data_IF_342435557377
#
_entry.id   IF_342435557377
#
_cell.length_a   1.000
_cell.length_b   1.000
_cell.length_c   1.000
_cell.angle_alpha   90.00
_cell.angle_beta   90.00
_cell.angle_gamma   90.00
#
_symmetry.space_group_name_H-M   'P 1'
#
loop_
_entity.id
_entity.type
_entity.pdbx_description
1 polymer ?
#
# COMPACT_ATOMS: atom_id res chain seq x y z
N UNK A 1 -18.68 15.60 7.17
CA UNK A 1 -18.59 14.49 7.77
C UNK A 1 -17.95 13.00 7.17
N UNK A 2 -18.27 13.08 6.22
CA UNK A 2 -18.06 12.06 5.14
C UNK A 2 -17.04 12.27 4.43
N UNK A 3 -16.27 13.19 4.08
CA UNK A 3 -15.12 14.00 3.68
C UNK A 3 -13.65 13.35 4.24
N UNK A 4 -13.59 13.25 5.37
CA UNK A 4 -12.79 13.13 6.26
C UNK A 4 -12.81 11.67 6.45
N UNK A 5 -13.95 10.80 5.95
CA UNK A 5 -13.54 9.62 6.62
C UNK A 5 -13.45 8.96 5.75
N UNK A 6 -13.37 9.26 4.19
CA UNK A 6 -12.79 9.17 2.93
C UNK A 6 -11.34 9.09 2.88
N UNK A 7 -10.91 10.38 3.47
CA UNK A 7 -9.61 10.82 3.11
C UNK A 7 -8.69 9.93 4.04
N UNK A 8 -9.12 9.74 5.35
CA UNK A 8 -8.23 8.99 6.46
C UNK A 8 -8.20 7.39 5.74
N UNK A 9 -9.78 6.94 5.28
CA UNK A 9 -9.72 5.95 4.62
C UNK A 9 -8.93 5.41 3.58
N UNK A 10 -8.42 6.37 2.52
CA UNK A 10 -8.11 5.91 1.31
C UNK A 10 -6.25 5.62 2.24
N UNK A 11 -6.01 7.25 3.17
CA UNK A 11 -4.85 6.81 2.74
C UNK A 11 -4.60 5.61 4.21
N UNK A 12 -5.32 5.37 5.34
CA UNK A 12 -4.93 3.76 6.13
C UNK A 12 -5.14 2.67 5.03
N UNK A 13 -5.90 2.49 4.16
CA UNK A 13 -5.73 1.17 3.18
C UNK A 13 -4.67 1.31 2.47
N UNK A 14 -4.29 2.27 1.69
CA UNK A 14 -3.21 2.28 1.02
C UNK A 14 -1.88 2.43 2.00
N UNK A 15 -1.61 2.80 2.96
CA UNK A 15 -0.60 2.92 3.85
C UNK A 15 0.20 1.29 4.23
N UNK A 16 -0.73 0.09 3.93
CA UNK A 16 -0.61 -0.96 4.17
C UNK A 16 0.58 -1.29 3.57
N UNK A 17 1.88 -2.09 4.63
CA UNK A 17 3.17 -2.47 3.45
C UNK A 17 3.06 -3.87 3.72
N UNK A 18 2.64 -4.19 2.35
CA UNK A 18 2.50 -5.99 2.03
C UNK A 18 3.71 -6.43 1.53
N UNK A 19 4.84 -5.58 1.44
CA UNK A 19 6.13 -6.48 1.18
C UNK A 19 6.58 -6.74 2.35
N UNK A 20 6.39 -6.63 3.77
CA UNK A 20 6.57 -6.44 5.07
C UNK A 20 5.55 -8.35 5.58
N UNK A 21 4.51 -7.86 4.85
CA UNK A 21 3.47 -8.84 5.23
C UNK A 21 3.64 -9.87 4.64
N UNK A 22 3.80 -10.16 3.67
CA UNK A 22 4.52 -10.76 2.34
C UNK A 22 4.95 -11.77 2.74
N UNK A 23 6.71 -11.55 2.87
CA UNK A 23 7.75 -11.67 3.56
C UNK A 23 7.85 -12.73 4.61
N UNK A 24 7.30 -12.09 6.13
CA UNK A 24 6.87 -12.73 6.91
C UNK A 24 5.71 -13.72 7.13
N UNK A 25 5.04 -13.77 6.32
CA UNK A 25 3.76 -14.56 6.18
C UNK A 25 4.36 -15.92 5.35
N UNK A 26 5.22 -15.43 3.89
CA UNK A 26 5.88 -16.87 3.26
C UNK A 26 7.46 -17.00 4.29
N UNK A 27 7.41 -16.62 5.07
CA UNK A 27 8.84 -17.34 6.09
C UNK A 27 10.35 -16.64 5.02
N UNK A 28 10.33 -15.36 4.55
CA UNK A 28 11.42 -15.26 4.06
C UNK A 28 12.41 -14.32 5.13
N UNK A 29 12.03 -14.45 6.26
CA UNK A 29 12.85 -13.50 7.18
C UNK A 29 12.50 -12.32 7.56
N UNK A 30 13.39 -11.04 7.66
CA UNK A 30 12.98 -9.90 7.50
C UNK A 30 13.46 -8.99 6.57
N UNK A 31 12.77 -8.12 5.88
CA UNK A 31 12.64 -7.93 4.35
C UNK A 31 13.58 -6.70 4.69
N UNK A 32 13.62 -5.59 5.98
CA UNK A 32 14.50 -4.61 6.11
C UNK A 32 15.66 -4.99 6.03
N UNK A 33 16.19 -6.31 6.17
CA UNK A 33 17.88 -6.73 6.50
C UNK A 33 18.29 -7.41 5.34
N UNK A 34 17.24 -7.29 4.45
CA UNK A 34 17.78 -7.84 2.78
C UNK A 34 17.73 -6.88 2.31
N UNK A 35 18.48 -6.75 1.23
CA UNK A 35 18.73 -6.18 0.08
C UNK A 35 18.81 -4.38 0.04
N UNK A 36 17.92 -4.05 -0.63
CA UNK A 36 18.45 -2.07 -0.01
C UNK A 36 17.57 -1.40 1.35
N UNK A 37 17.08 -2.54 2.22
CA UNK A 37 15.89 -2.04 3.30
C UNK A 37 14.53 -1.59 3.73
N UNK A 38 14.46 -1.52 1.75
CA UNK A 38 13.20 -0.72 1.51
C UNK A 38 11.81 -2.21 1.48
N UNK A 39 10.35 -1.77 1.64
CA UNK A 39 9.43 -2.91 1.96
C UNK A 39 9.11 -3.15 0.59
N UNK A 40 9.56 -2.59 -0.82
CA UNK A 40 8.94 -2.58 -2.01
C UNK A 40 9.04 -3.84 -2.34
N UNK A 41 8.44 -4.22 -3.91
CA UNK A 41 8.02 -5.57 -4.44
C UNK A 41 9.51 -5.79 -5.19
N UNK A 42 10.42 -5.02 -5.53
CA UNK A 42 11.97 -4.60 -5.84
C UNK A 42 12.94 -5.42 -4.67
N UNK A 43 12.91 -5.36 -3.59
CA UNK A 43 13.47 -5.82 -2.65
C UNK A 43 12.75 -6.88 -2.22
N UNK A 44 11.64 -7.53 -1.98
CA UNK A 44 10.91 -8.81 -1.77
C UNK A 44 11.43 -9.54 -2.80
N UNK A 45 11.81 -9.06 -4.23
CA UNK A 45 12.82 -9.77 -5.07
C UNK A 45 13.90 -10.10 -4.96
N UNK A 46 14.59 -9.46 -3.63
CA UNK A 46 15.87 -9.86 -3.74
C UNK A 46 15.94 -11.07 -2.36
N UNK A 47 14.70 -11.21 -2.15
CA UNK A 47 14.86 -12.48 -1.41
C UNK A 47 15.06 -13.74 -2.30
N UNK A 48 14.81 -13.64 -3.20
CA UNK A 48 14.93 -14.67 -4.21
C UNK A 48 13.64 -14.68 -4.56
N UNK A 49 12.49 -15.13 -3.48
CA UNK A 49 11.18 -15.39 -4.41
C UNK A 49 10.34 -14.41 -5.10
N UNK A 50 10.48 -14.68 -6.55
CA UNK A 50 9.50 -14.31 -6.91
C UNK A 50 8.19 -14.04 -7.22
N UNK A 51 7.29 -14.98 -6.51
CA UNK A 51 6.00 -14.88 -6.20
C UNK A 51 5.68 -14.06 -5.22
N UNK A 52 6.47 -14.01 -4.59
CA UNK A 52 6.24 -13.19 -3.02
C UNK A 52 6.37 -11.66 -3.29
N UNK A 53 7.35 -11.54 -4.33
CA UNK A 53 7.46 -10.20 -5.49
C UNK A 53 6.08 -9.63 -5.79
N UNK A 54 5.68 -10.87 -6.81
CA UNK A 54 4.60 -10.78 -7.84
C UNK A 54 3.55 -10.17 -7.07
N UNK A 55 3.44 -10.95 -5.79
CA UNK A 55 2.31 -10.80 -4.94
C UNK A 55 2.17 -9.33 -4.17
N UNK A 56 3.23 -9.21 -3.48
CA UNK A 56 3.57 -7.79 -3.22
C UNK A 56 3.18 -6.82 -4.15
N UNK A 57 3.54 -7.13 -5.52
CA UNK A 57 3.47 -5.79 -6.39
C UNK A 57 1.64 -5.92 -6.95
N UNK A 58 1.28 -6.39 -7.03
CA UNK A 58 -0.42 -6.72 -7.27
C UNK A 58 -0.91 -6.20 -6.51
N UNK A 59 -0.43 -6.49 -4.62
CA UNK A 59 -1.23 -6.23 -3.09
C UNK A 59 -1.08 -4.29 -3.59
N UNK A 60 0.14 -3.81 -3.41
CA UNK A 60 0.56 -2.70 -3.57
C UNK A 60 -0.30 -1.57 -4.47
N UNK A 61 -0.41 -1.78 -5.42
CA UNK A 61 -1.24 -1.90 -6.65
C UNK A 61 -2.53 -2.09 -6.45
N UNK A 62 -3.28 -2.79 -5.96
CA UNK A 62 -4.47 -2.92 -5.83
C UNK A 62 -5.07 -2.55 -4.59
N UNK A 63 -4.43 -2.61 -3.85
CA UNK A 63 -5.23 -1.70 -2.33
C UNK A 63 -5.28 -0.24 -2.99
N UNK A 64 -4.52 0.48 -3.53
CA UNK A 64 -4.25 1.72 -3.83
C UNK A 64 -5.11 2.27 -4.87
N UNK A 65 -5.84 1.32 -5.94
CA UNK A 65 -6.94 1.30 -6.55
C UNK A 65 -8.33 0.81 -6.05
N UNK A 66 -8.56 -0.05 -5.13
CA UNK A 66 -9.74 -0.59 -4.13
C UNK A 66 -9.99 1.19 -3.31
N UNK A 67 -8.82 1.45 -2.63
CA UNK A 67 -9.03 2.99 -1.63
C UNK A 67 -9.72 3.80 -2.79
N UNK A 68 -9.33 4.20 -4.05
CA UNK A 68 -9.51 4.90 -5.37
C UNK A 68 -11.31 4.76 -5.43
N UNK A 69 -11.37 3.43 -5.87
CA UNK A 69 -12.64 3.38 -6.23
C UNK A 69 -14.30 3.11 -4.68
N UNK A 70 -13.42 3.04 -3.48
CA UNK A 70 -13.96 3.14 -2.49
C UNK A 70 -14.58 4.84 -2.25
N UNK A 71 -13.29 5.89 -2.68
CA UNK A 71 -13.67 6.72 -2.51
C UNK A 71 -14.70 7.95 -3.75
N UNK A 72 -14.61 7.12 -4.90
CA UNK A 72 -15.64 7.49 -5.71
C UNK A 72 -16.89 6.69 -5.69
N UNK A 73 -17.08 5.82 -5.03
CA UNK A 73 -18.29 5.26 -4.70
C UNK A 73 -19.11 6.21 -3.66
N UNK A 74 -18.35 6.79 -2.45
CA UNK A 74 -18.45 7.49 -1.44
C UNK A 74 -18.89 9.11 -2.04
N UNK A 75 -18.16 9.44 -2.95
CA UNK A 75 -18.17 10.96 -3.50
C UNK A 75 -18.25 11.01 -5.26
N UNK A 76 -19.10 11.63 -5.48
CA UNK A 76 -18.67 12.32 -6.88
C UNK A 76 -17.91 13.32 -7.04
N UNK A 77 -17.36 13.88 -6.13
CA UNK A 77 -16.82 15.06 -6.35
C UNK A 77 -15.14 14.79 -6.50
N UNK A 78 -14.52 15.90 -7.95
CA UNK A 78 -13.79 15.22 -8.65
C UNK A 78 -12.46 15.70 -7.81
N UNK A 79 -12.62 16.65 -7.02
CA UNK A 79 -10.98 17.30 -6.37
C UNK A 79 -10.97 16.19 -5.04
N UNK A 80 -12.46 15.78 -4.44
CA UNK A 80 -12.29 14.45 -3.26
C UNK A 80 -11.72 13.34 -4.05
N UNK A 81 -11.99 12.78 -5.04
CA UNK A 81 -11.12 11.75 -5.46
C UNK A 81 -9.99 12.36 -5.77
N UNK A 82 -9.62 12.95 -6.31
CA UNK A 82 -8.47 13.35 -6.61
C UNK A 82 -7.13 13.43 -5.23
N UNK A 83 -7.87 14.04 -4.36
CA UNK A 83 -7.19 14.03 -2.54
C UNK A 83 -7.42 13.15 -2.62
N UNK A 84 -8.33 11.85 -2.51
CA UNK A 84 -7.71 10.92 -2.05
C UNK A 84 -6.60 9.90 -2.30
N UNK A 85 -6.81 10.01 -4.18
CA UNK A 85 -5.63 9.54 -4.33
C UNK A 85 -4.23 9.38 -4.03
N UNK A 86 -3.95 11.21 -4.17
CA UNK A 86 -2.44 11.68 -3.35
C UNK A 86 -2.64 11.04 -2.01
N UNK A 87 -3.67 11.26 -1.51
CA UNK A 87 -3.00 10.46 -0.06
C UNK A 87 -3.09 9.03 0.16
N UNK A 88 -3.73 8.74 -1.22
CA UNK A 88 -3.46 6.70 -0.96
C UNK A 88 -1.84 6.34 -1.46
N UNK A 89 -1.27 7.68 -2.41
CA UNK A 89 0.19 7.29 -2.49
C UNK A 89 0.95 8.07 -1.34
N UNK A 90 0.47 8.76 -0.78
CA UNK A 90 1.21 9.42 0.57
C UNK A 90 1.36 8.33 0.94
N UNK A 91 0.55 7.50 1.53
CA UNK A 91 -0.01 6.31 3.03
C UNK A 91 0.83 5.26 1.81
N UNK A 92 1.18 5.28 0.89
CA UNK A 92 2.20 3.59 0.80
C UNK A 92 3.58 4.12 0.52
N UNK A 93 3.77 5.64 0.78
CA UNK A 93 5.67 6.12 0.73
C UNK A 93 5.67 6.24 2.20
N UNK A 94 4.79 6.92 3.21
CA UNK A 94 4.82 6.91 4.30
C UNK A 94 3.37 6.09 4.98
N UNK A 95 3.95 4.67 5.20
CA UNK A 95 2.96 3.76 6.26
C UNK A 95 2.77 4.11 7.20
N UNK A 96 1.66 4.75 7.97
CA UNK A 96 1.41 4.66 9.71
C UNK A 96 1.65 3.32 10.09
N UNK A 97 1.48 2.82 9.93
CA UNK A 97 1.93 1.13 10.55
C UNK A 97 3.31 0.63 10.64
N UNK A 98 4.15 1.53 10.01
CA UNK A 98 5.26 1.22 10.64
C UNK A 98 6.09 2.28 10.93
N UNK A 99 5.43 3.58 11.61
CA UNK A 99 5.99 4.60 12.12
C UNK A 99 6.19 3.58 13.82
#
# INVERSE_FOLDING_TARGET
MTALLVLIGAYGLASVPFGLVITRLMGLGDLRQIGSDNIGATNVLRTGNKLAAALTLILDIGIGAIALLISASLSNEAEMIALAAVLGVVGHCYPVWLM
#
